data_IF_574721184937
#
_entry.id   IF_574721184937
#
_cell.length_a   1.000
_cell.length_b   1.000
_cell.length_c   1.000
_cell.angle_alpha   90.00
_cell.angle_beta   90.00
_cell.angle_gamma   90.00
#
_symmetry.space_group_name_H-M   'P 1'
#
loop_
_entity.id
_entity.type
_entity.pdbx_description
1 polymer ?
#
# COMPACT_ATOMS: atom_id res chain seq x y z
N UNK A 1 -41.14 -22.36 79.74
CA UNK A 1 -39.53 -22.39 79.21
C UNK A 1 -39.53 -21.88 77.98
N UNK A 2 -39.92 -20.55 77.37
CA UNK A 2 -39.88 -20.78 76.06
C UNK A 2 -38.53 -20.14 75.23
N UNK A 3 -37.82 -20.95 74.63
CA UNK A 3 -36.66 -20.63 73.99
C UNK A 3 -36.87 -19.87 72.55
N UNK A 4 -36.93 -18.45 72.70
CA UNK A 4 -37.07 -17.46 71.47
C UNK A 4 -35.60 -17.80 70.44
N UNK A 5 -35.75 -18.30 69.31
CA UNK A 5 -34.81 -18.09 68.38
C UNK A 5 -34.21 -16.74 67.93
N UNK A 6 -33.45 -16.75 67.81
CA UNK A 6 -32.82 -15.30 67.22
C UNK A 6 -32.60 -15.85 65.78
N UNK A 7 -32.78 -14.91 64.28
CA UNK A 7 -32.71 -15.04 63.04
C UNK A 7 -31.79 -14.40 62.94
N UNK A 8 -30.57 -14.47 62.35
CA UNK A 8 -29.42 -13.44 61.85
C UNK A 8 -30.04 -12.69 60.88
N UNK A 9 -30.11 -11.08 60.54
CA UNK A 9 -30.25 -10.23 59.02
C UNK A 9 -29.12 -11.16 57.89
N UNK A 10 -30.16 -11.19 57.01
CA UNK A 10 -29.41 -11.60 55.74
C UNK A 10 -29.05 -10.10 54.90
N UNK A 11 -27.55 -9.63 54.70
CA UNK A 11 -27.01 -8.87 54.03
C UNK A 11 -27.42 -9.10 52.81
N UNK A 12 -28.05 -8.01 51.75
CA UNK A 12 -28.13 -8.06 50.63
C UNK A 12 -27.62 -7.17 49.63
N UNK A 13 -25.64 -7.98 49.57
CA UNK A 13 -24.70 -6.79 49.25
C UNK A 13 -25.43 -7.02 47.10
N UNK A 14 -25.73 -5.44 47.33
CA UNK A 14 -26.11 -4.78 45.72
C UNK A 14 -24.57 -4.86 45.57
N UNK A 15 -24.24 -5.50 44.35
CA UNK A 15 -23.06 -5.93 43.33
C UNK A 15 -23.21 -4.49 42.21
N UNK A 16 -23.04 -3.57 42.63
CA UNK A 16 -22.95 -2.67 41.29
C UNK A 16 -22.24 -2.96 40.05
N UNK A 17 -22.85 -3.11 39.45
CA UNK A 17 -21.78 -3.70 38.00
C UNK A 17 -21.61 -2.09 37.39
N UNK A 18 -20.68 -1.79 37.53
CA UNK A 18 -19.87 -0.77 37.14
C UNK A 18 -19.67 -0.71 35.39
N UNK A 19 -20.79 -0.46 34.98
CA UNK A 19 -20.55 -0.02 33.20
C UNK A 19 -19.34 0.67 32.85
N UNK A 20 -18.42 0.00 32.81
CA UNK A 20 -17.33 0.97 31.70
C UNK A 20 -17.95 1.34 30.44
N UNK A 21 -18.03 2.63 30.66
CA UNK A 21 -18.52 3.49 29.25
C UNK A 21 -17.34 3.51 28.56
N UNK A 22 -16.72 2.67 27.60
CA UNK A 22 -15.81 2.59 26.38
C UNK A 22 -15.61 3.82 25.86
N UNK A 23 -15.31 4.99 26.30
CA UNK A 23 -14.89 5.90 25.50
C UNK A 23 -14.90 6.00 23.84
N UNK A 24 -15.89 6.46 23.48
CA UNK A 24 -16.30 6.15 22.00
C UNK A 24 -14.70 6.74 21.17
N UNK A 25 -14.25 5.65 20.09
CA UNK A 25 -12.99 5.63 18.79
C UNK A 25 -13.30 6.75 18.40
N UNK A 26 -12.72 8.14 17.78
CA UNK A 26 -12.91 9.26 17.66
C UNK A 26 -12.16 8.78 15.91
N UNK A 27 -13.65 8.97 15.22
CA UNK A 27 -12.88 8.70 13.92
C UNK A 27 -12.06 9.77 13.30
N UNK A 28 -11.39 9.13 12.39
CA UNK A 28 -9.96 9.56 11.19
C UNK A 28 -10.52 11.58 11.33
N UNK A 29 -11.50 11.62 10.92
CA UNK A 29 -11.81 13.43 10.93
C UNK A 29 -12.16 14.08 11.86
N UNK A 30 -12.27 13.16 13.27
CA UNK A 30 -12.68 13.98 14.52
C UNK A 30 -11.23 14.75 15.23
N UNK A 31 -10.58 13.30 14.79
CA UNK A 31 -8.56 12.91 15.33
C UNK A 31 -8.46 14.58 14.20
N UNK A 32 -8.49 14.36 13.43
CA UNK A 32 -7.93 15.58 12.29
C UNK A 32 -8.21 16.88 12.59
N UNK A 33 -9.92 17.12 12.64
CA UNK A 33 -10.45 17.96 13.47
C UNK A 33 -9.66 18.69 14.49
N UNK A 34 -9.63 18.01 15.74
CA UNK A 34 -9.15 18.59 16.72
C UNK A 34 -7.69 18.30 16.71
N UNK A 35 -6.85 17.85 16.19
CA UNK A 35 -5.21 17.86 16.23
C UNK A 35 -4.41 18.64 15.34
N UNK A 36 -5.29 19.46 14.03
CA UNK A 36 -5.06 19.84 13.04
C UNK A 36 -4.05 18.92 12.16
N UNK A 37 -3.43 17.49 11.96
CA UNK A 37 -2.64 17.10 11.56
C UNK A 37 -3.10 15.27 11.17
N UNK A 38 -2.32 15.22 10.18
CA UNK A 38 -2.95 14.11 9.30
C UNK A 38 -1.73 13.20 9.10
N UNK A 39 -2.05 11.91 9.74
CA UNK A 39 -0.61 10.61 9.41
C UNK A 39 -0.60 9.80 8.16
N UNK A 40 0.45 10.36 7.38
CA UNK A 40 0.27 9.81 5.97
C UNK A 40 1.50 8.77 5.69
N UNK A 41 0.90 7.51 5.66
CA UNK A 41 1.76 6.50 5.25
C UNK A 41 2.38 6.36 4.09
N UNK A 42 4.22 6.43 3.92
CA UNK A 42 4.88 6.14 2.62
C UNK A 42 5.83 5.47 2.93
N UNK A 43 6.11 4.66 1.56
CA UNK A 43 7.24 3.96 1.08
C UNK A 43 8.47 4.82 1.25
N UNK A 44 9.49 3.66 1.12
CA UNK A 44 11.06 4.46 0.97
C UNK A 44 11.59 4.29 -0.49
N UNK A 45 11.01 2.59 -0.83
CA UNK A 45 11.81 2.56 -2.26
C UNK A 45 10.51 2.00 -3.02
N UNK A 46 9.35 2.08 -3.24
CA UNK A 46 8.69 1.88 -3.96
C UNK A 46 8.10 2.87 -5.48
N UNK A 47 9.06 3.17 -6.63
CA UNK A 47 9.16 3.94 -7.67
C UNK A 47 8.26 3.41 -8.33
N UNK A 48 7.56 4.27 -9.11
CA UNK A 48 7.09 5.83 -8.83
C UNK A 48 6.38 6.55 -7.95
N UNK A 49 5.93 5.15 -7.11
CA UNK A 49 4.47 5.60 -6.20
C UNK A 49 4.99 6.51 -5.13
N UNK A 50 5.53 5.76 -4.09
CA UNK A 50 6.02 6.20 -3.24
C UNK A 50 7.76 6.22 -2.59
N UNK A 51 8.68 6.66 -2.62
CA UNK A 51 9.86 6.97 -2.53
C UNK A 51 10.60 7.98 -2.34
N UNK A 52 11.85 8.00 -1.18
CA UNK A 52 12.70 9.43 -1.49
C UNK A 52 13.48 9.49 -2.38
N UNK A 53 13.37 10.80 -3.13
CA UNK A 53 14.35 11.30 -3.90
C UNK A 53 15.91 11.48 -3.48
N UNK A 54 16.42 12.15 -3.76
CA UNK A 54 17.96 12.49 -4.05
C UNK A 54 17.76 13.67 -2.94
N UNK A 55 17.13 14.20 -2.03
CA UNK A 55 17.09 14.94 -1.33
C UNK A 55 16.31 14.44 -0.16
N UNK A 56 16.29 12.77 0.03
CA UNK A 56 15.49 12.49 1.10
C UNK A 56 14.13 13.12 1.12
N UNK A 57 13.52 13.71 0.27
CA UNK A 57 11.64 14.02 0.52
C UNK A 57 10.89 13.25 -0.60
N UNK A 58 10.17 12.50 0.34
CA UNK A 58 8.93 11.79 0.25
C UNK A 58 8.66 12.10 -0.89
N UNK A 59 8.65 11.51 -2.48
CA UNK A 59 7.73 11.62 -3.61
C UNK A 59 7.77 10.54 -4.14
N UNK A 60 6.30 10.90 -5.06
CA UNK A 60 5.98 9.74 -6.11
C UNK A 60 4.62 9.95 -6.66
N UNK A 61 3.72 9.20 -7.42
CA UNK A 61 2.74 8.92 -7.98
C UNK A 61 1.38 9.21 -6.71
N UNK A 62 1.18 8.09 -6.01
CA UNK A 62 0.66 7.83 -4.56
C UNK A 62 0.88 8.64 -3.57
N UNK A 63 1.94 9.26 -3.73
CA UNK A 63 2.65 10.84 -2.86
C UNK A 63 1.69 11.93 -2.97
N UNK A 64 1.71 12.06 -4.24
CA UNK A 64 0.89 13.20 -5.30
C UNK A 64 -0.55 13.00 -5.04
N UNK A 65 -0.43 11.99 -5.21
CA UNK A 65 -2.86 11.64 -4.92
C UNK A 65 -2.65 11.83 -3.32
N UNK A 66 -2.19 11.37 -2.63
CA UNK A 66 -2.28 11.67 -0.94
C UNK A 66 -2.28 13.18 -0.55
N UNK A 67 -1.25 13.63 -1.00
CA UNK A 67 -1.26 15.28 -0.53
C UNK A 67 -2.51 15.75 -1.12
N UNK A 68 -3.13 15.63 -2.42
CA UNK A 68 -4.56 16.00 -2.69
C UNK A 68 -5.55 15.88 -2.36
N UNK A 69 -5.55 14.44 -1.71
CA UNK A 69 -6.59 14.11 -0.79
C UNK A 69 -6.68 14.79 0.84
N UNK A 70 -5.11 15.03 0.88
CA UNK A 70 -5.17 16.02 2.26
C UNK A 70 -5.59 17.46 2.36
N UNK A 71 -5.33 18.05 0.82
CA UNK A 71 -6.04 19.24 0.73
C UNK A 71 -7.41 19.10 0.71
N UNK A 72 -7.94 18.23 0.25
CA UNK A 72 -9.52 18.58 0.31
C UNK A 72 -9.88 18.15 1.43
N UNK A 73 -9.28 17.69 2.35
CA UNK A 73 -9.79 16.88 3.86
C UNK A 73 -9.66 18.60 4.60
N UNK A 74 -8.62 19.34 4.37
CA UNK A 74 -8.42 20.56 5.08
C UNK A 74 -9.45 21.70 4.38
N UNK A 75 -10.15 21.64 3.50
CA UNK A 75 -11.26 22.08 2.93
C UNK A 75 -12.57 21.61 3.59
N UNK A 76 -12.75 20.79 3.83
CA UNK A 76 -13.75 19.90 4.57
C UNK A 76 -13.74 20.04 5.70
N UNK A 77 -12.75 20.56 5.97
CA UNK A 77 -12.98 20.49 7.93
C UNK A 77 -12.78 21.90 8.38
N UNK A 78 -12.70 22.75 6.72
CA UNK A 78 -12.19 24.09 7.20
C UNK A 78 -11.34 24.61 7.89
N UNK A 79 -10.20 23.63 7.81
CA UNK A 79 -8.74 24.08 8.64
C UNK A 79 -7.92 25.54 8.57
N UNK A 80 -7.96 26.51 8.79
CA UNK A 80 -6.84 27.02 8.76
C UNK A 80 -5.56 26.95 7.97
N UNK A 81 -4.93 25.23 8.61
CA UNK A 81 -3.53 24.39 8.48
C UNK A 81 -3.60 23.65 8.81
N UNK A 82 -3.09 22.56 7.98
CA UNK A 82 -3.14 20.94 8.18
C UNK A 82 -1.67 20.33 7.94
N UNK A 83 -1.55 20.16 9.30
CA UNK A 83 0.04 19.32 9.55
C UNK A 83 -0.02 18.08 8.73
N UNK A 84 0.95 17.96 7.74
CA UNK A 84 1.21 16.23 7.43
C UNK A 84 2.78 15.96 8.01
N UNK A 85 1.84 14.63 9.15
CA UNK A 85 3.17 13.64 9.49
C UNK A 85 3.24 12.64 8.60
N UNK A 86 4.65 12.50 8.24
CA UNK A 86 5.40 11.51 7.68
C UNK A 86 5.27 9.94 8.25
N UNK A 87 4.74 8.76 7.95
CA UNK A 87 5.26 7.73 8.42
C UNK A 87 5.62 6.77 7.78
N UNK A 88 6.78 6.27 8.09
CA UNK A 88 7.60 5.15 6.86
C UNK A 88 6.99 3.37 7.55
N UNK A 89 6.31 3.16 5.95
CA UNK A 89 6.10 2.01 6.36
C UNK A 89 6.55 0.87 5.33
N UNK A 90 6.53 -0.09 5.74
CA UNK A 90 6.63 -1.68 4.71
C UNK A 90 5.88 -2.40 4.08
N UNK A 91 6.04 -3.51 3.43
CA UNK A 91 4.40 -4.20 2.99
C UNK A 91 3.78 -4.78 4.52
N UNK A 92 4.65 -5.06 5.06
CA UNK A 92 4.43 -6.40 6.36
C UNK A 92 3.79 -4.88 7.00
N UNK A 93 4.48 -3.97 7.39
CA UNK A 93 3.91 -2.93 8.96
C UNK A 93 2.55 -2.50 8.80
N UNK A 94 2.53 -1.94 6.68
CA UNK A 94 1.54 -1.06 7.06
C UNK A 94 0.05 -1.29 6.91
N UNK A 95 -0.75 -2.30 7.22
CA UNK A 95 -1.88 -3.09 7.80
C UNK A 95 -1.83 -2.75 9.48
N UNK A 96 -1.03 -3.20 10.33
CA UNK A 96 -1.03 -3.14 11.53
C UNK A 96 -0.97 -1.54 12.02
N UNK A 97 -0.20 -0.83 11.19
CA UNK A 97 0.08 0.57 11.14
C UNK A 97 -1.55 1.81 11.30
N UNK A 98 -2.04 1.04 9.72
CA UNK A 98 -3.23 1.75 9.71
C UNK A 98 -4.36 1.35 10.66
N UNK A 99 -4.37 -0.43 11.24
CA UNK A 99 -5.59 -0.55 12.05
C UNK A 99 -5.29 0.01 13.62
N UNK A 100 -4.41 0.49 14.00
CA UNK A 100 -3.82 0.84 15.25
C UNK A 100 -4.27 2.35 15.25
N UNK A 101 -4.54 3.24 13.63
CA UNK A 101 -4.72 4.78 13.63
C UNK A 101 -3.21 5.63 14.17
N UNK A 102 -2.37 4.59 13.76
CA UNK A 102 -0.74 5.51 14.01
C UNK A 102 -0.24 6.37 12.27
N UNK A 103 -1.04 5.48 11.26
CA UNK A 103 -1.15 5.79 10.30
C UNK A 103 -3.00 6.05 9.90
N UNK A 104 -3.31 7.57 9.17
CA UNK A 104 -4.02 7.59 8.61
C UNK A 104 -4.77 7.39 7.68
N UNK A 105 -3.77 7.49 6.56
CA UNK A 105 -3.83 7.13 4.87
C UNK A 105 -2.80 6.47 4.90
N UNK A 106 -2.80 5.61 3.76
CA UNK A 106 -1.25 5.38 3.41
C UNK A 106 -2.06 4.43 1.48
N UNK A 107 -1.45 5.30 0.85
CA UNK A 107 -0.91 5.00 -0.60
C UNK A 107 -0.16 4.97 -1.33
N UNK A 108 0.41 4.03 -1.50
CA UNK A 108 1.86 3.41 -1.65
C UNK A 108 1.83 2.80 -3.09
N UNK A 109 2.47 1.86 -3.49
CA UNK A 109 2.35 0.18 -4.09
C UNK A 109 1.27 -0.53 -3.22
N UNK A 110 -0.35 -0.57 -3.14
CA UNK A 110 -0.55 -1.48 -2.03
C UNK A 110 -1.91 -2.20 -2.87
N UNK A 111 -2.08 -3.55 -3.05
CA UNK A 111 -2.43 -4.23 -3.59
C UNK A 111 -3.92 -4.02 -2.92
N UNK A 112 -5.02 -3.81 -3.51
CA UNK A 112 -6.28 -4.27 -3.03
C UNK A 112 -6.92 -5.62 -3.08
N UNK A 113 -7.28 -6.47 -2.25
CA UNK A 113 -7.89 -7.91 -2.33
C UNK A 113 -8.96 -7.82 -1.54
N UNK A 114 -9.54 -8.99 -1.47
CA UNK A 114 -10.43 -9.30 -0.52
C UNK A 114 -9.81 -9.60 1.07
N UNK A 115 -8.77 -10.56 0.86
CA UNK A 115 -8.03 -10.66 2.05
C UNK A 115 -8.00 -9.75 3.12
N UNK A 116 -7.42 -8.44 2.53
CA UNK A 116 -6.42 -7.38 3.22
C UNK A 116 -7.68 -6.39 3.62
N UNK A 117 -8.70 -5.87 2.73
CA UNK A 117 -9.86 -5.40 2.67
C UNK A 117 -10.57 -6.60 4.07
N UNK A 118 -10.82 -7.39 4.36
CA UNK A 118 -10.97 -7.68 5.70
C UNK A 118 -10.48 -7.25 7.00
N UNK A 119 -9.25 -6.65 6.96
CA UNK A 119 -8.52 -6.10 8.10
C UNK A 119 -8.57 -4.50 8.02
N UNK A 120 -8.66 -3.85 6.88
CA UNK A 120 -8.81 -2.42 6.73
C UNK A 120 -9.44 -1.95 5.41
N UNK A 121 -10.07 -0.69 5.77
CA UNK A 121 -10.77 -0.64 4.54
C UNK A 121 -10.22 0.21 3.11
N UNK A 122 -10.91 0.02 1.69
CA UNK A 122 -9.86 0.48 0.55
C UNK A 122 -10.68 1.67 -0.13
N UNK A 123 -10.09 2.77 -0.59
CA UNK A 123 -10.31 3.14 -1.57
C UNK A 123 -10.47 3.02 -2.84
N UNK A 124 -11.79 3.93 -3.44
CA UNK A 124 -11.40 3.67 -5.08
C UNK A 124 -10.02 3.47 -5.34
N UNK A 125 -10.30 2.64 -6.37
CA UNK A 125 -8.40 2.02 -7.05
C UNK A 125 -8.05 2.97 -7.47
N UNK A 126 -6.83 3.23 -7.59
CA UNK A 126 -5.79 4.63 -8.20
C UNK A 126 -4.93 4.00 -9.33
N UNK A 127 -4.73 2.60 -9.04
CA UNK A 127 -4.05 1.96 -10.39
C UNK A 127 -3.83 0.70 -10.19
N UNK A 128 -3.14 -0.30 -11.77
CA UNK A 128 -3.77 -1.41 -12.73
C UNK A 128 -2.04 -1.91 -12.55
N UNK A 129 -1.71 -2.75 -12.26
CA UNK A 129 -0.75 -3.57 -12.41
C UNK A 129 -0.89 -5.01 -12.47
N UNK A 130 0.73 -6.07 -12.43
CA UNK A 130 0.31 -7.00 -12.59
C UNK A 130 2.11 -7.36 -12.37
N UNK A 131 2.23 -8.72 -11.83
CA UNK A 131 3.66 -9.30 -11.00
C UNK A 131 4.43 -10.13 -12.03
N UNK A 132 5.41 -9.72 -12.45
CA UNK A 132 6.46 -9.95 -13.48
C UNK A 132 8.16 -10.27 -12.74
N UNK A 133 9.14 -10.60 -13.62
CA UNK A 133 10.45 -10.55 -13.10
C UNK A 133 11.23 -9.67 -13.42
N UNK A 134 11.90 -9.00 -12.25
CA UNK A 134 12.69 -8.44 -13.12
C UNK A 134 14.34 -9.30 -12.88
N UNK A 135 15.68 -9.43 -13.46
CA UNK A 135 16.49 -9.66 -14.08
C UNK A 135 17.36 -8.89 -14.87
N UNK A 136 18.69 -9.88 -14.41
CA UNK A 136 19.97 -9.23 -15.49
C UNK A 136 19.84 -9.74 -17.06
N UNK A 137 19.85 -9.28 -18.11
CA UNK A 137 20.18 -9.19 -19.39
C UNK A 137 20.97 -10.61 -19.73
N UNK A 138 21.78 -11.13 -19.11
CA UNK A 138 22.73 -12.56 -19.49
C UNK A 138 22.47 -13.55 -18.38
N UNK A 139 21.32 -13.30 -17.80
CA UNK A 139 20.69 -14.33 -16.90
C UNK A 139 20.51 -15.77 -17.52
N UNK A 140 19.82 -15.70 -18.47
CA UNK A 140 19.13 -16.78 -19.23
C UNK A 140 17.33 -17.00 -18.89
N UNK A 141 17.08 -16.19 -17.62
CA UNK A 141 15.70 -16.13 -17.18
C UNK A 141 14.81 -15.49 -18.54
N UNK A 142 14.17 -16.01 -18.92
CA UNK A 142 12.75 -15.11 -19.37
C UNK A 142 10.99 -15.45 -19.04
N UNK A 143 11.03 -16.44 -18.10
CA UNK A 143 9.74 -16.65 -17.52
C UNK A 143 9.85 -17.60 -16.24
N UNK A 144 8.92 -17.33 -15.51
CA UNK A 144 8.89 -18.17 -14.11
C UNK A 144 9.11 -20.22 -14.56
N UNK A 145 9.18 -20.84 -15.31
CA UNK A 145 9.87 -22.03 -15.50
C UNK A 145 11.39 -21.75 -15.51
N UNK A 146 11.80 -21.33 -15.65
CA UNK A 146 13.43 -20.72 -15.88
C UNK A 146 14.12 -20.41 -14.62
N UNK A 147 13.15 -20.38 -13.28
CA UNK A 147 13.70 -20.81 -11.93
C UNK A 147 13.45 -21.55 -11.28
N UNK A 148 13.27 -22.64 -11.79
CA UNK A 148 13.55 -24.18 -10.95
C UNK A 148 15.20 -24.53 -10.29
N UNK A 149 15.33 -24.72 -9.14
CA UNK A 149 16.63 -24.34 -8.30
C UNK A 149 17.50 -23.31 -8.34
N UNK A 150 16.63 -22.38 -8.73
CA UNK A 150 17.38 -20.71 -8.74
C UNK A 150 16.99 -20.12 -7.16
N UNK A 151 17.57 -19.44 -6.64
CA UNK A 151 17.23 -18.56 -6.31
C UNK A 151 16.54 -16.85 -6.30
N UNK A 152 15.40 -16.70 -5.87
CA UNK A 152 14.35 -15.61 -6.40
C UNK A 152 14.22 -14.90 -5.15
N UNK A 153 14.22 -13.66 -5.68
CA UNK A 153 13.89 -12.47 -4.12
C UNK A 153 12.27 -11.90 -4.94
N UNK A 154 11.83 -12.01 -3.73
CA UNK A 154 10.71 -11.32 -3.29
C UNK A 154 10.38 -9.79 -2.05
N UNK A 155 9.71 -9.16 -2.11
CA UNK A 155 9.77 -8.44 -0.79
C UNK A 155 8.44 -9.06 -0.05
N UNK A 156 9.09 -8.82 1.55
CA UNK A 156 8.36 -9.70 2.45
C UNK A 156 7.14 -9.14 2.46
N UNK A 157 5.73 -9.68 2.83
CA UNK A 157 4.26 -9.01 2.97
C UNK A 157 3.68 -8.68 1.56
N UNK A 158 3.89 -9.13 0.62
CA UNK A 158 3.51 -8.80 -0.81
C UNK A 158 2.53 -9.79 -1.24
N UNK A 159 1.79 -9.13 -2.19
CA UNK A 159 1.10 -10.58 -2.63
C UNK A 159 1.92 -10.80 -4.02
N UNK A 160 3.11 -10.28 -4.34
CA UNK A 160 3.94 -11.30 -5.43
C UNK A 160 4.90 -12.07 -4.41
N UNK A 161 4.86 -12.06 -3.17
CA UNK A 161 5.67 -13.57 -2.35
C UNK A 161 4.72 -14.51 -2.06
N UNK A 162 3.02 -14.34 -1.76
CA UNK A 162 2.27 -15.15 -1.76
C UNK A 162 1.89 -15.97 -3.31
N UNK A 163 2.14 -15.16 -4.80
CA UNK A 163 1.89 -15.57 -5.57
C UNK A 163 3.13 -16.48 -6.28
N UNK A 164 4.27 -15.99 -5.77
CA UNK A 164 5.28 -17.17 -6.15
C UNK A 164 5.29 -18.30 -5.61
N UNK A 165 5.08 -18.24 -3.98
CA UNK A 165 4.88 -19.40 -3.06
C UNK A 165 3.47 -20.31 -3.95
N UNK A 166 2.55 -19.71 -3.84
CA UNK A 166 1.50 -20.61 -4.56
C UNK A 166 1.71 -21.54 -5.68
N UNK A 167 2.16 -20.72 -6.81
CA UNK A 167 2.81 -20.59 -8.06
C UNK A 167 4.16 -22.49 -8.24
N UNK A 168 4.51 -22.20 -7.27
CA UNK A 168 5.80 -23.16 -6.75
C UNK A 168 4.87 -24.79 -5.77
N UNK A 169 4.02 -24.45 -5.63
CA UNK A 169 3.29 -25.41 -4.55
C UNK A 169 2.27 -26.64 -5.92
N UNK A 170 1.62 -25.16 -6.52
CA UNK A 170 0.98 -25.85 -7.85
C UNK A 170 1.22 -26.33 -8.73
N UNK A 171 2.50 -26.06 -9.28
CA UNK A 171 3.09 -26.58 -10.67
C UNK A 171 4.29 -27.35 -10.24
N UNK A 172 5.03 -27.61 -8.81
CA UNK A 172 5.87 -28.25 -8.20
C UNK A 172 6.92 -27.61 -9.02
N UNK A 173 7.13 -26.81 -9.35
CA UNK A 173 8.60 -25.70 -9.40
C UNK A 173 9.11 -25.35 -7.89
N UNK A 174 10.36 -25.74 -7.68
CA UNK A 174 11.42 -26.13 -6.96
C UNK A 174 12.10 -24.36 -6.78
N UNK A 175 11.81 -23.23 -6.48
CA UNK A 175 12.55 -22.12 -6.35
C UNK A 175 12.62 -22.13 -4.91
N UNK A 176 14.10 -21.01 -4.29
CA UNK A 176 14.76 -20.99 -3.52
C UNK A 176 14.29 -19.26 -3.35
N UNK A 177 12.99 -19.13 -2.57
CA UNK A 177 12.64 -17.92 -2.39
C UNK A 177 12.83 -17.36 -1.44
N UNK A 178 13.75 -16.09 -1.39
CA UNK A 178 14.58 -15.37 -0.70
C UNK A 178 13.89 -13.86 -0.07
N UNK A 179 12.98 -13.06 0.60
CA UNK A 179 12.59 -12.55 0.96
C UNK A 179 13.34 -10.93 1.28
N UNK A 180 12.72 -10.11 0.95
CA UNK A 180 13.84 -8.71 1.62
C UNK A 180 12.75 -7.95 1.88
N UNK A 181 13.33 -6.96 2.86
CA UNK A 181 12.62 -6.07 3.94
C UNK A 181 11.21 -5.10 2.62
N UNK A 182 11.98 -4.49 1.87
CA UNK A 182 11.39 -3.66 0.83
C UNK A 182 12.46 -3.61 -0.89
N UNK A 183 11.40 -3.21 -1.77
CA UNK A 183 11.65 -3.12 -2.59
C UNK A 183 12.86 -2.70 -3.00
N UNK A 184 13.57 -1.96 -2.35
CA UNK A 184 14.96 -0.96 -3.05
C UNK A 184 16.03 -2.16 -2.56
N UNK A 185 15.91 -2.75 -1.30
CA UNK A 185 16.76 -4.33 -0.95
C UNK A 185 16.88 -5.19 -1.60
N UNK A 186 15.94 -5.70 -1.88
CA UNK A 186 15.58 -6.61 -3.00
C UNK A 186 16.34 -6.57 -4.38
N UNK A 187 15.95 -5.35 -4.96
CA UNK A 187 16.52 -4.88 -6.58
C UNK A 187 18.39 -4.50 -6.02
N UNK A 188 18.97 -4.33 -4.68
CA UNK A 188 20.07 -4.23 -4.47
C UNK A 188 20.82 -5.36 -3.85
N UNK A 189 19.84 -6.50 -3.81
CA UNK A 189 20.38 -8.29 -3.02
C UNK A 189 20.47 -8.41 -4.81
N UNK A 190 19.56 -8.34 -6.10
CA UNK A 190 19.86 -8.65 -7.20
C UNK A 190 21.03 -8.15 -8.07
N UNK A 191 21.26 -7.07 -7.87
CA UNK A 191 22.14 -6.35 -8.46
C UNK A 191 23.75 -7.21 -8.04
N UNK A 192 23.66 -7.43 -6.71
CA UNK A 192 25.06 -8.20 -5.77
C UNK A 192 24.96 -9.50 -6.48
N UNK A 193 24.00 -9.99 -7.44
CA UNK A 193 23.84 -11.30 -7.86
C UNK A 193 23.83 -12.16 -7.14
N UNK A 194 23.47 -12.37 -5.39
CA UNK A 194 22.36 -12.40 -4.11
C UNK A 194 21.46 -13.67 -4.89
N UNK A 195 20.74 -13.29 -6.27
CA UNK A 195 19.53 -14.07 -7.10
C UNK A 195 19.64 -13.78 -8.52
N UNK A 196 18.92 -14.61 -8.86
CA UNK A 196 18.95 -14.60 -10.81
C UNK A 196 17.87 -14.12 -10.84
N UNK A 197 16.60 -13.37 -10.16
CA UNK A 197 15.25 -12.68 -10.51
C UNK A 197 14.66 -12.05 -8.95
N UNK A 198 13.75 -10.97 -9.26
CA UNK A 198 13.27 -10.49 -8.57
C UNK A 198 11.64 -10.56 -9.08
N UNK A 199 10.89 -11.25 -8.40
CA UNK A 199 9.27 -10.69 -8.58
C UNK A 199 8.75 -9.83 -7.59
N UNK A 200 8.13 -9.06 -8.51
CA UNK A 200 7.38 -7.86 -8.10
C UNK A 200 6.62 -7.41 -9.30
N UNK A 201 5.40 -6.35 -9.10
CA UNK A 201 4.58 -5.68 -9.79
C UNK A 201 5.13 -5.15 -10.95
N UNK A 202 5.13 -4.75 -12.48
CA UNK A 202 5.80 -4.48 -13.18
C UNK A 202 6.43 -3.61 -13.26
N UNK A 203 5.45 -2.08 -12.91
CA UNK A 203 5.60 -0.83 -12.63
C UNK A 203 6.39 -0.06 -11.69
N UNK A 204 6.67 -1.08 -10.58
CA UNK A 204 7.73 -1.00 -9.27
C UNK A 204 8.73 -1.60 -10.03
N UNK A 205 9.11 -2.63 -10.90
CA UNK A 205 10.25 -3.07 -11.50
C UNK A 205 10.72 -2.18 -12.58
N UNK A 206 9.68 -1.85 -13.42
CA UNK A 206 10.20 -0.52 -14.55
C UNK A 206 11.00 0.97 -13.63
N UNK A 207 10.07 1.14 -12.17
CA UNK A 207 10.49 1.99 -11.50
C UNK A 207 12.17 1.79 -11.25
N UNK A 208 12.09 0.75 -10.29
CA UNK A 208 13.81 0.41 -9.69
C UNK A 208 14.76 0.05 -11.47
N UNK A 209 14.54 -0.50 -11.95
CA UNK A 209 15.14 -0.91 -13.61
C UNK A 209 15.72 0.97 -13.83
N UNK A 210 14.37 1.99 -13.88
CA UNK A 210 14.94 3.07 -13.95
C UNK A 210 15.67 3.98 -13.23
N UNK A 211 16.22 3.23 -11.84
CA UNK A 211 17.12 3.94 -10.83
C UNK A 211 18.42 3.15 -10.90
N UNK A 212 18.64 1.68 -11.72
CA UNK A 212 19.53 1.29 -11.69
C UNK A 212 21.49 2.21 -12.51
N UNK A 213 22.35 2.06 -12.09
CA UNK A 213 22.99 3.04 -12.63
C UNK A 213 23.37 2.19 -14.65
N UNK A 214 23.40 1.00 -14.83
CA UNK A 214 22.99 0.67 -15.95
C UNK A 214 21.88 0.09 -16.16
N UNK A 215 21.16 1.10 -16.32
CA UNK A 215 19.23 0.53 -17.15
C UNK A 215 18.75 -0.94 -17.60
N UNK A 216 19.73 -0.40 -19.11
CA UNK A 216 19.57 -1.46 -20.08
C UNK A 216 20.77 -3.07 -19.90
N UNK A 217 21.12 -3.04 -18.60
CA UNK A 217 21.38 -4.25 -17.82
C UNK A 217 20.55 -5.45 -17.16
N UNK A 218 19.07 -4.93 -17.14
CA UNK A 218 18.22 -5.12 -16.54
C UNK A 218 16.85 -5.16 -17.23
N UNK A 219 16.50 -5.84 -17.13
CA UNK A 219 14.78 -6.47 -18.14
C UNK A 219 13.52 -6.89 -17.30
N UNK A 220 12.51 -6.51 -17.59
CA UNK A 220 11.29 -6.80 -16.90
C UNK A 220 10.85 -7.72 -18.20
N UNK A 221 10.98 -9.34 -17.27
CA UNK A 221 10.42 -10.40 -18.44
C UNK A 221 9.37 -11.20 -17.39
N UNK A 222 8.63 -12.32 -18.48
CA UNK A 222 7.68 -13.07 -17.87
C UNK A 222 6.59 -12.92 -18.46
N UNK A 223 5.07 -13.78 -18.79
CA UNK A 223 3.97 -13.19 -18.47
C UNK A 223 3.60 -12.44 -17.16
N UNK A 224 2.65 -11.51 -17.65
CA UNK A 224 2.27 -10.71 -16.25
C UNK A 224 1.46 -11.80 -15.63
N UNK A 225 1.27 -12.24 -14.20
CA UNK A 225 0.35 -12.89 -13.44
C UNK A 225 -0.85 -12.64 -13.36
N UNK A 226 -1.73 -12.48 -12.52
CA UNK A 226 -2.90 -12.29 -12.02
C UNK A 226 -2.50 -10.28 -12.14
N UNK A 227 -4.19 -9.84 -12.65
CA UNK A 227 -3.99 -8.62 -12.55
C UNK A 227 -4.18 -7.99 -10.96
N UNK A 228 -3.67 -6.81 -10.55
CA UNK A 228 -3.87 -6.51 -9.79
C UNK A 228 -4.20 -4.78 -9.69
N UNK A 229 -4.98 -4.33 -8.45
CA UNK A 229 -5.30 -3.05 -8.15
C UNK A 229 -4.65 -2.57 -7.40
N UNK A 230 -4.55 -0.97 -7.17
CA UNK A 230 -3.67 -0.50 -6.19
C UNK A 230 -5.01 0.36 -5.60
N UNK A 231 -4.86 0.35 -4.43
CA UNK A 231 -5.94 1.61 -3.21
C UNK A 231 -5.10 1.75 -2.29
N UNK A 232 -5.62 3.53 -1.90
CA UNK A 232 -5.00 3.90 -0.40
C UNK A 232 -6.19 2.84 0.74
N UNK A 233 -4.95 2.34 1.86
CA UNK A 233 -5.53 2.32 2.95
C UNK A 233 -6.07 3.06 4.10
N UNK A 234 -6.74 2.51 4.36
CA UNK A 234 -7.40 3.42 5.98
C UNK A 234 -8.32 2.50 6.55
N UNK A 235 -8.47 2.59 8.68
CA UNK A 235 -9.16 2.52 9.10
C UNK A 235 -10.47 2.00 8.99
N UNK A 236 -10.13 0.34 8.82
CA UNK A 236 -11.51 0.16 8.46
C UNK A 236 -13.55 0.07 8.73
N UNK A 237 -13.32 0.84 9.95
CA UNK A 237 -15.09 1.25 10.55
C UNK A 237 -15.11 2.65 10.46
N UNK A 238 -14.46 3.44 9.36
CA UNK A 238 -14.04 4.71 8.92
C UNK A 238 -14.78 5.55 7.97
N UNK A 239 -16.41 5.11 7.45
CA UNK A 239 -16.90 4.97 6.38
C UNK A 239 -16.87 6.58 6.39
N UNK A 240 -16.66 7.22 7.31
CA UNK A 240 -17.01 8.89 7.05
C UNK A 240 -15.56 9.44 6.32
N UNK A 241 -14.24 8.64 7.16
CA UNK A 241 -13.34 8.89 6.63
C UNK A 241 -12.88 8.50 4.78
N UNK A 242 -13.70 7.51 4.78
CA UNK A 242 -13.56 6.94 3.04
C UNK A 242 -14.53 7.30 2.31
N UNK A 243 -15.61 7.85 2.53
CA UNK A 243 -15.92 8.88 1.43
C UNK A 243 -15.46 10.18 1.18
N UNK A 244 -14.61 10.68 2.02
CA UNK A 244 -14.15 11.93 2.18
C UNK A 244 -13.18 11.80 0.66
N UNK A 245 -12.36 10.46 1.49
CA UNK A 245 -10.68 9.98 0.02
C UNK A 245 -11.80 9.61 -0.82
N UNK A 246 -12.59 8.94 -1.06
CA UNK A 246 -13.30 8.77 -2.16
C UNK A 246 -13.76 9.47 -3.43
N UNK A 247 -14.08 10.06 -2.31
CA UNK A 247 -15.25 11.17 -3.22
C UNK A 247 -14.12 12.65 -4.34
N UNK A 248 -12.65 12.53 -2.94
CA UNK A 248 -11.59 13.24 -3.56
C UNK A 248 -11.12 12.90 -4.39
N UNK A 249 -10.53 11.21 -4.69
CA UNK A 249 -9.69 10.81 -5.57
C UNK A 249 -10.96 10.57 -6.71
N UNK A 250 -12.09 10.30 -6.86
CA UNK A 250 -12.96 10.40 -7.81
C UNK A 250 -13.14 11.69 -8.70
N UNK A 251 -13.07 12.45 -8.21
CA UNK A 251 -12.57 14.10 -8.40
C UNK A 251 -11.92 14.47 -9.04
N UNK A 252 -10.37 13.62 -9.19
CA UNK A 252 -9.27 13.93 -9.24
C UNK A 252 -8.95 13.25 -10.46
N UNK A 253 -9.36 12.11 -10.63
CA UNK A 253 -9.99 11.23 -11.88
C UNK A 253 -10.63 11.82 -12.70
N UNK A 254 -11.91 12.19 -12.64
CA UNK A 254 -13.01 12.49 -13.28
C UNK A 254 -12.35 13.85 -14.06
N UNK A 255 -11.96 14.71 -13.02
CA UNK A 255 -11.10 16.35 -13.37
C UNK A 255 -9.92 15.88 -14.40
N UNK A 256 -9.35 15.42 -14.59
CA UNK A 256 -7.85 14.82 -15.19
C UNK A 256 -6.79 15.09 -14.67
N UNK A 257 -7.05 15.76 -13.41
CA UNK A 257 -5.85 15.83 -12.89
C UNK A 257 -4.96 14.90 -12.20
N UNK A 258 -5.62 13.54 -11.85
CA UNK A 258 -4.54 12.28 -11.93
C UNK A 258 -4.18 11.67 -12.87
N UNK A 259 -4.77 12.26 -14.16
CA UNK A 259 -3.61 11.85 -15.33
C UNK A 259 -2.54 12.90 -15.48
N UNK A 260 -2.93 14.01 -15.06
CA UNK A 260 -1.85 14.79 -15.26
C UNK A 260 -0.36 14.51 -13.96
N UNK A 261 -0.62 14.14 -12.88
CA UNK A 261 0.02 13.64 -12.05
C UNK A 261 0.92 12.27 -12.66
N UNK A 262 -0.43 11.30 -13.21
CA UNK A 262 0.08 9.79 -13.66
C UNK A 262 1.53 10.48 -14.98
N UNK A 263 1.12 11.41 -15.60
CA UNK A 263 1.86 12.03 -16.90
C UNK A 263 3.67 12.38 -16.22
N UNK A 264 3.04 13.19 -14.95
CA UNK A 264 4.73 13.53 -14.39
C UNK A 264 5.24 12.50 -13.69
N UNK A 265 4.41 11.41 -13.31
CA UNK A 265 5.81 10.01 -12.65
C UNK A 265 5.83 8.74 -13.99
N UNK A 266 5.29 9.00 -15.21
CA UNK A 266 5.40 7.71 -15.54
C UNK A 266 5.65 8.36 -17.85
N UNK A 267 5.90 9.56 -17.58
CA UNK A 267 5.93 10.32 -18.77
C UNK A 267 6.59 11.57 -18.96
N UNK A 268 7.52 11.50 -17.89
CA UNK A 268 8.22 12.70 -17.67
C UNK A 268 9.58 12.47 -16.97
N UNK A 269 10.48 13.13 -16.70
CA UNK A 269 12.09 12.88 -16.23
C UNK A 269 11.51 12.81 -14.39
N UNK A 270 11.89 11.88 -13.79
CA UNK A 270 11.41 11.77 -12.20
C UNK A 270 12.78 11.76 -11.71
N UNK A 271 12.77 12.10 -10.17
CA UNK A 271 14.07 12.08 -9.67
C UNK A 271 14.39 10.86 -8.96
N UNK A 272 15.49 10.23 -8.92
CA UNK A 272 17.01 11.31 -8.38
C UNK A 272 17.35 11.59 -9.26
N UNK A 273 17.16 10.70 -10.88
CA UNK A 273 18.02 10.64 -11.64
C UNK A 273 18.07 11.49 -13.21
N UNK A 274 16.83 11.66 -13.24
CA UNK A 274 16.07 12.62 -14.13
C UNK A 274 15.48 11.14 -15.48
N UNK A 275 15.38 10.06 -15.03
CA UNK A 275 15.01 9.10 -16.01
C UNK A 275 13.29 9.04 -16.32
N UNK A 276 12.90 9.34 -17.74
CA UNK A 276 11.43 9.14 -18.09
C UNK A 276 11.23 7.55 -18.06
N UNK A 277 10.45 6.99 -17.49
CA UNK A 277 9.69 5.45 -17.73
C UNK A 277 9.17 5.11 -19.30
N UNK A 278 8.94 6.41 -19.81
CA UNK A 278 8.05 6.77 -21.09
C UNK A 278 6.90 5.17 -21.42
N UNK A 279 6.12 5.38 -20.39
CA UNK A 279 4.97 4.18 -19.92
C UNK A 279 3.60 5.06 -20.44
N UNK A 280 3.42 5.61 -21.18
CA UNK A 280 1.93 5.52 -21.34
C UNK A 280 0.58 5.03 -20.62
N UNK A 281 -0.53 5.62 -20.10
CA UNK A 281 -1.46 5.31 -19.65
C UNK A 281 -2.53 4.18 -20.22
N UNK A 282 -2.19 2.97 -19.60
CA UNK A 282 -3.48 2.13 -20.08
C UNK A 282 -4.37 1.83 -20.14
N UNK A 283 -5.17 1.46 -21.45
CA UNK A 283 -6.42 1.70 -21.33
C UNK A 283 -7.26 1.32 -20.53
N UNK A 284 -6.54 0.35 -19.61
CA UNK A 284 -7.26 -0.24 -18.50
C UNK A 284 -7.37 0.73 -16.72
N UNK A 285 -6.19 1.87 -16.84
CA UNK A 285 -5.92 2.71 -16.48
C UNK A 285 -6.76 3.52 -16.18
N UNK A 286 -6.77 4.15 -17.64
CA UNK A 286 -7.70 5.58 -18.17
C UNK A 286 -9.41 5.02 -17.84
N UNK A 287 -9.91 3.76 -17.90
CA UNK A 287 -11.25 3.51 -17.80
C UNK A 287 -11.22 3.47 -16.36
N UNK A 288 -10.18 2.86 -15.19
CA UNK A 288 -10.65 3.11 -13.75
C UNK A 288 -10.64 4.53 -13.70
N UNK A 289 -10.26 5.76 -14.55
CA UNK A 289 -10.07 6.80 -14.06
C UNK A 289 -11.90 7.28 -14.92
N UNK A 290 -12.31 6.73 -15.79
CA UNK A 290 -13.46 7.06 -15.74
C UNK A 290 -15.07 7.04 -14.84
N UNK A 291 -14.61 5.20 -14.60
CA UNK A 291 -15.70 4.67 -13.99
C UNK A 291 -14.70 4.20 -12.61
N UNK A 292 -14.33 5.29 -11.75
CA UNK A 292 -13.57 4.40 -10.12
C UNK A 292 -14.64 3.58 -9.66
N UNK A 293 -14.24 2.66 -8.64
CA UNK A 293 -14.54 1.95 -7.85
C UNK A 293 -13.47 1.15 -7.08
N UNK A 294 -14.09 1.10 -6.26
CA UNK A 294 -13.63 0.23 -4.61
C UNK A 294 -13.56 -1.40 -4.34
N UNK A 295 -13.60 -2.16 -5.75
CA UNK A 295 -13.45 -3.53 -6.08
C UNK A 295 -12.82 -3.80 -6.22
N UNK A 296 -12.28 -5.09 -5.21
CA UNK A 296 -10.93 -6.16 -5.51
C UNK A 296 -10.73 -6.82 -6.66
N UNK A 297 -9.61 -6.79 -7.26
CA UNK A 297 -9.92 -7.71 -8.24
C UNK A 297 -9.38 -8.89 -7.65
N UNK A 298 -9.90 -10.03 -8.18
CA UNK A 298 -9.78 -11.43 -7.31
C UNK A 298 -10.67 -11.58 -6.19
#
# INVERSE_FOLDING_TARGET
>A
MTMIRCLPPFLLMCCALSAQAQTPVLTTLQKISQTATINLGHRESSVPFSYYDGRRQVVGYSQDLMLAVTESIKRELKLPALAVKLVPVTSQNRIPLVQNGSVDLECGSTTHNRERARQVAFSVSIFQTSSRLLTHKDSGVTELADLSGRRVLVTAGTTSERQLMLHSESTGLRVDIATAKDHGEAFAQLQSGRAVAFLMDDAVLYGLRAKADKPDDWRVVGKPMAAEVYACMLRKDDAAFKAVVDRSLTQLMRSGEALKIYRRWFQSPIPPKGLNLNWPPPDALLELYRSPTDRPLG
#
